data_IF_342886343624
#
_entry.id   IF_342886343624
#
_cell.length_a   1.000
_cell.length_b   1.000
_cell.length_c   1.000
_cell.angle_alpha   90.00
_cell.angle_beta   90.00
_cell.angle_gamma   90.00
#
_symmetry.space_group_name_H-M   'P 1'
#
loop_
_entity.id
_entity.type
_entity.pdbx_description
1 polymer ?
#
# COMPACT_ATOMS: atom_id res chain seq x y z
N UNK A 1 -5.63 7.71 -4.50
CA UNK A 1 -5.74 6.84 -3.17
C UNK A 1 -6.31 5.46 -4.32
N UNK A 2 -7.22 5.87 -4.99
CA UNK A 2 -7.60 4.46 -6.15
C UNK A 2 -6.80 3.56 -6.64
N UNK A 3 -5.74 4.55 -7.40
CA UNK A 3 -4.10 3.61 -7.77
C UNK A 3 -3.66 2.75 -6.57
N UNK A 4 -3.69 3.07 -5.49
CA UNK A 4 -2.64 2.87 -4.23
C UNK A 4 -3.96 1.36 -4.02
N UNK A 5 -4.97 1.56 -3.68
CA UNK A 5 -6.23 0.54 -3.92
C UNK A 5 -6.37 -0.43 -4.41
N UNK A 6 -5.78 -0.07 -6.26
CA UNK A 6 -5.97 -1.05 -7.18
C UNK A 6 -4.37 -2.22 -7.16
N UNK A 7 -3.63 -1.16 -6.54
CA UNK A 7 -2.49 -2.41 -6.68
C UNK A 7 -2.10 -3.10 -5.15
N UNK A 8 -2.99 -2.24 -4.20
CA UNK A 8 -2.68 -3.65 -2.76
C UNK A 8 -3.64 -4.74 -3.43
N UNK A 9 -4.69 -4.30 -4.35
CA UNK A 9 -5.51 -5.30 -4.51
C UNK A 9 -4.79 -6.66 -5.24
N UNK A 10 -3.97 -5.99 -6.62
CA UNK A 10 -2.86 -6.72 -7.41
C UNK A 10 -2.34 -7.45 -6.79
N UNK A 11 -1.29 -7.40 -5.65
CA UNK A 11 -0.15 -7.74 -4.89
C UNK A 11 -0.83 -8.93 -3.97
N UNK A 12 -1.69 -8.24 -3.79
CA UNK A 12 -2.95 -9.65 -2.74
C UNK A 12 -2.96 -10.76 -3.85
N UNK A 13 -3.97 -10.80 -4.92
CA UNK A 13 -4.09 -11.82 -5.30
C UNK A 13 -2.56 -12.50 -6.21
N UNK A 14 -1.38 -11.70 -6.80
CA UNK A 14 -0.19 -12.05 -7.05
C UNK A 14 0.31 -12.96 -5.76
N UNK A 15 -0.07 -12.67 -4.64
CA UNK A 15 0.61 -13.24 -3.26
C UNK A 15 -0.19 -14.86 -3.13
N UNK A 16 -0.99 -14.73 -3.63
CA UNK A 16 -2.07 -15.85 -3.80
C UNK A 16 -1.88 -17.09 -4.59
N UNK A 17 -1.97 -16.75 -5.84
CA UNK A 17 -0.68 -17.31 -7.18
C UNK A 17 0.20 -18.15 -6.74
N UNK A 18 1.53 -17.14 -5.75
CA UNK A 18 2.35 -17.36 -6.03
C UNK A 18 2.71 -18.45 -4.66
N UNK A 19 1.85 -18.44 -3.80
CA UNK A 19 1.62 -19.36 -2.24
C UNK A 19 1.34 -20.67 -2.94
N UNK A 20 0.46 -21.09 -4.06
CA UNK A 20 0.46 -22.50 -4.66
C UNK A 20 1.46 -22.27 -5.51
N UNK A 21 2.62 -21.81 -5.89
CA UNK A 21 3.55 -22.34 -6.77
C UNK A 21 4.67 -23.26 -6.23
N UNK A 22 4.87 -24.30 -7.25
CA UNK A 22 5.81 -25.50 -7.28
C UNK A 22 7.36 -24.39 -6.65
N UNK A 23 7.69 -24.13 -7.77
CA UNK A 23 9.10 -23.13 -7.83
C UNK A 23 9.39 -22.25 -6.03
N UNK A 24 10.08 -23.02 -5.02
CA UNK A 24 10.05 -22.85 -4.24
C UNK A 24 11.39 -21.34 -4.00
N UNK A 25 12.24 -21.15 -4.75
CA UNK A 25 13.22 -20.49 -5.03
C UNK A 25 12.32 -19.04 -5.11
N UNK A 26 11.97 -18.59 -6.46
CA UNK A 26 11.26 -17.80 -6.97
C UNK A 26 9.91 -17.33 -6.26
N UNK A 27 9.35 -18.21 -5.72
CA UNK A 27 8.44 -18.13 -4.88
C UNK A 27 8.72 -17.12 -3.67
N UNK A 28 9.95 -17.79 -2.73
CA UNK A 28 10.56 -17.26 -1.81
C UNK A 28 10.81 -15.93 -1.94
N UNK A 29 11.62 -15.86 -3.24
CA UNK A 29 11.91 -14.19 -3.65
C UNK A 29 10.48 -13.29 -3.81
N UNK A 30 9.65 -13.86 -4.94
CA UNK A 30 8.02 -12.73 -5.46
C UNK A 30 7.30 -12.47 -3.86
N UNK A 31 7.26 -13.47 -2.67
CA UNK A 31 6.58 -13.32 -1.59
C UNK A 31 7.61 -12.39 -0.76
N UNK A 32 8.61 -12.21 -0.51
CA UNK A 32 9.29 -11.45 0.27
C UNK A 32 9.32 -9.68 -0.79
N UNK A 33 9.46 -10.05 -1.80
CA UNK A 33 9.02 -9.02 -2.58
C UNK A 33 7.83 -7.99 -2.62
N UNK A 34 6.69 -9.08 -2.64
CA UNK A 34 5.10 -8.44 -2.26
C UNK A 34 5.03 -8.23 -0.84
N UNK A 35 5.48 -8.43 0.01
CA UNK A 35 5.76 -7.78 1.51
C UNK A 35 6.29 -6.93 1.49
N UNK A 36 7.54 -6.66 0.77
CA UNK A 36 7.83 -4.82 1.07
C UNK A 36 7.43 -4.23 -0.16
N UNK A 37 6.61 -4.42 -0.84
CA UNK A 37 5.34 -3.39 -1.64
C UNK A 37 4.58 -3.03 -1.03
N UNK A 38 3.92 -4.26 -0.18
CA UNK A 38 2.23 -3.53 0.76
C UNK A 38 2.87 -2.87 1.76
N UNK A 39 3.97 -3.13 2.13
CA UNK A 39 4.19 -2.00 3.61
C UNK A 39 4.87 -0.94 3.04
N UNK A 40 5.22 -0.71 1.92
CA UNK A 40 5.15 0.40 1.52
C UNK A 40 4.26 1.68 0.70
N UNK A 41 3.39 0.47 0.50
CA UNK A 41 2.08 1.14 0.52
C UNK A 41 1.00 1.14 1.77
N UNK A 42 1.63 0.98 2.62
CA UNK A 42 0.72 1.26 3.93
C UNK A 42 1.81 2.44 4.39
N UNK A 43 2.84 2.59 4.58
CA UNK A 43 3.36 3.99 4.69
C UNK A 43 2.73 5.30 4.11
N UNK A 44 2.43 5.02 2.67
CA UNK A 44 2.41 5.72 1.50
C UNK A 44 0.99 6.55 2.06
N UNK A 45 0.12 5.59 2.37
CA UNK A 45 -1.39 6.00 2.75
C UNK A 45 -1.45 6.39 4.06
N UNK A 46 -0.72 5.94 5.57
CA UNK A 46 -0.31 7.14 6.47
C UNK A 46 -0.34 7.99 6.39
N UNK A 47 1.06 8.38 5.35
CA UNK A 47 1.73 9.24 5.50
C UNK A 47 0.83 10.59 4.81
N UNK A 48 -0.21 9.95 3.53
CA UNK A 48 -1.36 10.86 2.37
C UNK A 48 -2.43 11.38 4.02
N UNK A 49 -2.96 10.35 4.80
CA UNK A 49 -3.31 10.76 5.81
C UNK A 49 -3.11 11.70 7.07
N UNK A 50 -2.18 11.03 7.08
CA UNK A 50 -1.95 12.26 8.41
C UNK A 50 -1.11 13.69 7.63
N UNK A 51 -0.81 13.93 5.86
CA UNK A 51 -1.22 15.15 5.75
C UNK A 51 -2.24 15.86 5.45
N UNK A 52 -3.56 15.13 5.27
CA UNK A 52 -4.84 15.01 5.20
C UNK A 52 -5.17 15.72 6.59
N UNK A 53 -4.97 15.23 8.07
CA UNK A 53 -5.19 15.45 8.89
C UNK A 53 -5.22 17.09 9.05
N UNK A 54 -3.52 17.32 8.97
CA UNK A 54 -3.16 18.53 9.20
C UNK A 54 -3.15 19.70 8.31
N UNK A 55 -4.54 19.48 7.62
CA UNK A 55 -5.20 20.69 7.18
C UNK A 55 -6.34 21.15 7.94
N UNK A 56 -6.65 21.52 9.12
CA UNK A 56 -7.64 21.97 9.44
C UNK A 56 -7.41 23.28 9.01
N UNK A 57 -8.36 23.76 8.68
CA UNK A 57 -9.27 25.03 8.28
C UNK A 57 -8.24 26.45 8.65
N UNK A 58 -7.54 26.70 7.89
CA UNK A 58 -7.37 28.84 7.53
C UNK A 58 -8.05 29.07 7.04
N UNK A 59 -9.35 29.30 7.76
CA UNK A 59 -9.82 30.53 7.39
C UNK A 59 -11.03 30.29 8.51
N UNK A 60 -11.49 31.61 8.43
CA UNK A 60 -12.61 32.24 10.08
C UNK A 60 -11.78 32.80 11.37
N UNK A 61 -11.55 33.70 11.06
CA UNK A 61 -12.33 34.76 11.33
C UNK A 61 -11.22 36.12 11.22
N UNK A 62 -11.52 37.24 10.17
CA UNK A 62 -11.35 38.31 10.13
C UNK A 62 -12.53 39.23 9.93
N UNK A 63 -13.29 39.48 10.89
CA UNK A 63 -13.68 41.13 10.78
C UNK A 63 -14.63 41.38 12.48
#
# INVERSE_FOLDING_TARGET
>A
MLTLFLFQRELSQLKEEYLSSADTMIKAQILKDIALLTEAIKEMKETWDARSSLNPMKNIDHT
#
